data_IF_059745065174
#
_entry.id   IF_059745065174
#
_cell.length_a   1.000
_cell.length_b   1.000
_cell.length_c   1.000
_cell.angle_alpha   90.00
_cell.angle_beta   90.00
_cell.angle_gamma   90.00
#
_symmetry.space_group_name_H-M   'P 1'
#
loop_
_entity.id
_entity.type
_entity.pdbx_description
1 polymer ?
#
# COMPACT_ATOMS: atom_id res chain seq x y z
N UNK A 1 3.33 -14.82 -10.38
CA UNK A 1 2.54 -14.01 -9.23
C UNK A 1 2.21 -14.46 -7.78
N UNK A 2 3.13 -14.50 -6.82
CA UNK A 2 1.99 -14.96 -5.23
C UNK A 2 1.25 -13.93 -5.00
N UNK A 3 0.12 -14.61 -3.96
CA UNK A 3 -1.31 -13.97 -3.87
C UNK A 3 -1.04 -13.56 -2.07
N UNK A 4 -1.16 -12.50 -1.56
CA UNK A 4 -0.86 -11.97 -0.27
C UNK A 4 -2.14 -11.05 0.09
N UNK A 5 -2.19 -10.58 1.69
CA UNK A 5 -3.42 -10.48 2.13
C UNK A 5 -2.37 -9.34 2.83
N UNK A 6 -3.34 -8.05 2.51
CA UNK A 6 -2.98 -6.96 3.52
C UNK A 6 -3.99 -6.61 5.05
N UNK A 7 -3.27 -6.69 5.91
CA UNK A 7 -3.75 -7.00 7.47
C UNK A 7 -4.97 -5.96 7.24
N UNK A 8 -4.84 -4.65 6.87
CA UNK A 8 -5.68 -3.94 6.73
C UNK A 8 -6.93 -4.08 6.17
N UNK A 9 -7.12 -5.72 5.31
CA UNK A 9 -8.42 -6.39 4.86
C UNK A 9 -8.87 -6.60 6.19
N UNK A 10 -8.29 -6.69 7.35
CA UNK A 10 -9.35 -7.19 8.58
C UNK A 10 -9.86 -5.87 9.72
N UNK A 11 -9.59 -4.85 8.78
CA UNK A 11 -10.05 -3.98 9.55
C UNK A 11 -11.36 -3.96 10.66
N UNK A 12 -12.34 -4.39 9.88
CA UNK A 12 -13.11 -4.81 10.15
C UNK A 12 -13.85 -5.27 11.91
N UNK A 13 -12.58 -6.79 11.04
CA UNK A 13 -13.01 -7.40 12.52
C UNK A 13 -11.95 -6.69 14.42
N UNK A 14 -10.91 -6.23 13.36
CA UNK A 14 -10.10 -5.61 14.42
C UNK A 14 -10.60 -4.52 15.27
N UNK A 15 -11.19 -3.63 14.49
CA UNK A 15 -12.23 -2.55 15.27
C UNK A 15 -12.72 -2.72 16.09
N UNK A 16 -13.77 -3.98 15.45
CA UNK A 16 -14.69 -4.94 16.32
C UNK A 16 -14.48 -5.94 17.53
N UNK A 17 -12.93 -5.60 18.18
CA UNK A 17 -12.47 -6.29 19.38
C UNK A 17 -12.28 -7.93 18.96
N UNK A 18 -13.13 -8.40 17.48
CA UNK A 18 -12.99 -10.11 17.37
C UNK A 18 -11.73 -10.47 16.81
N UNK A 19 -10.91 -9.94 16.47
CA UNK A 19 -9.22 -10.14 16.18
C UNK A 19 -7.98 -8.74 16.40
N UNK A 20 -6.98 -8.94 17.02
CA UNK A 20 -6.37 -8.93 16.83
C UNK A 20 -5.27 -8.49 15.60
N UNK A 21 -4.25 -8.09 15.59
CA UNK A 21 -3.11 -7.55 14.35
C UNK A 21 -2.69 -9.50 14.35
N UNK A 22 -2.39 -10.06 15.27
CA UNK A 22 -1.54 -11.52 15.62
C UNK A 22 -2.60 -12.30 14.99
N UNK A 23 -3.87 -12.26 14.92
CA UNK A 23 -4.84 -13.06 14.53
C UNK A 23 -4.75 -13.43 13.41
N UNK A 24 -4.30 -12.35 12.95
CA UNK A 24 -4.24 -12.30 10.97
C UNK A 24 -3.21 -12.73 10.92
N UNK A 25 -2.47 -13.11 11.37
CA UNK A 25 -0.99 -14.45 10.52
C UNK A 25 -1.77 -15.10 10.62
N UNK A 26 -2.47 -16.36 11.26
CA UNK A 26 -2.99 -17.29 11.43
C UNK A 26 -4.56 -17.81 10.42
N UNK A 27 -5.26 -15.94 10.93
CA UNK A 27 -6.19 -16.46 9.91
C UNK A 27 -5.82 -16.26 8.08
N UNK A 28 -4.82 -15.33 7.88
CA UNK A 28 -4.33 -15.54 6.35
C UNK A 28 -4.03 -16.53 6.05
N UNK A 29 -3.03 -17.38 6.65
CA UNK A 29 -2.61 -18.78 6.55
C UNK A 29 -3.88 -19.65 6.08
N UNK A 30 -4.98 -19.61 7.34
CA UNK A 30 -6.44 -20.50 7.03
C UNK A 30 -6.94 -19.89 5.54
N UNK A 31 -7.23 -18.80 5.21
CA UNK A 31 -7.72 -19.01 3.87
C UNK A 31 -7.34 -18.84 2.79
N UNK A 32 -6.15 -19.37 3.25
CA UNK A 32 -4.57 -19.82 2.30
C UNK A 32 -4.36 -18.91 0.87
N UNK A 33 -3.93 -18.05 1.74
CA UNK A 33 -3.35 -16.71 1.26
C UNK A 33 -1.22 -17.52 1.06
N UNK A 34 -0.64 -16.75 0.42
CA UNK A 34 1.04 -16.75 0.17
C UNK A 34 1.75 -16.54 1.35
N UNK A 35 0.94 -15.42 1.75
CA UNK A 35 2.05 -14.04 2.71
C UNK A 35 0.65 -13.36 2.84
N UNK A 36 0.96 -12.77 4.14
CA UNK A 36 0.33 -11.60 5.08
C UNK A 36 1.34 -9.88 4.70
N UNK A 37 0.69 -9.05 4.21
CA UNK A 37 1.44 -8.02 4.68
C UNK A 37 0.56 -7.25 5.72
N UNK A 38 1.70 -6.05 6.80
CA UNK A 38 1.03 -5.57 7.92
C UNK A 38 1.14 -4.09 7.19
N UNK A 39 -0.02 -3.33 7.77
CA UNK A 39 -0.33 -2.06 7.70
C UNK A 39 0.13 -1.61 9.41
N UNK A 40 0.71 -0.58 9.70
CA UNK A 40 1.21 0.02 10.52
C UNK A 40 0.93 -1.07 12.22
N UNK A 41 2.06 -1.14 12.91
CA UNK A 41 2.18 -1.80 13.80
C UNK A 41 1.39 -1.38 14.96
N UNK A 42 0.79 -2.10 15.85
CA UNK A 42 0.20 -1.78 17.06
C UNK A 42 1.39 -1.36 17.81
N UNK A 43 1.28 -0.10 19.15
CA UNK A 43 1.77 0.67 20.09
C UNK A 43 2.31 1.91 19.15
N UNK A 44 1.38 2.42 18.01
CA UNK A 44 1.90 3.65 17.46
C UNK A 44 2.08 5.05 18.39
N UNK A 45 3.68 5.65 18.16
CA UNK A 45 3.96 6.66 19.11
C UNK A 45 5.20 5.99 19.64
N UNK A 46 5.22 4.89 20.15
CA UNK A 46 6.06 3.86 20.76
C UNK A 46 7.21 2.66 20.05
N UNK A 47 8.11 3.48 19.55
CA UNK A 47 8.75 2.29 18.81
C UNK A 47 9.54 1.33 19.20
N UNK A 48 10.15 1.41 20.31
CA UNK A 48 9.73 -0.31 21.19
C UNK A 48 8.72 -1.15 20.99
N UNK A 49 8.00 -0.66 21.51
CA UNK A 49 6.68 -1.48 21.84
C UNK A 49 6.18 -1.90 20.36
N UNK A 50 6.17 -1.11 19.38
CA UNK A 50 6.19 -1.80 17.80
C UNK A 50 7.52 -2.90 17.48
N UNK A 51 8.15 -2.44 18.14
CA UNK A 51 9.27 -3.61 17.76
C UNK A 51 9.18 -4.77 18.50
N UNK A 52 8.13 -4.84 19.53
CA UNK A 52 8.03 -6.25 21.17
C UNK A 52 7.18 -6.61 20.18
N UNK A 53 5.92 -5.67 19.28
CA UNK A 53 4.78 -6.86 18.61
C UNK A 53 5.14 -7.16 17.65
N UNK A 54 5.80 -6.73 16.69
CA UNK A 54 6.67 -6.85 15.73
C UNK A 54 7.66 -8.31 15.46
N UNK A 55 8.09 -8.25 16.57
CA UNK A 55 8.88 -9.56 16.96
C UNK A 55 7.41 -10.85 17.29
N UNK A 56 6.58 -10.60 17.91
CA UNK A 56 5.49 -11.77 18.18
C UNK A 56 4.98 -11.91 16.74
N UNK A 57 4.47 -11.60 16.12
CA UNK A 57 3.89 -11.39 14.64
C UNK A 57 4.87 -12.24 14.22
N UNK A 58 6.08 -11.90 14.40
CA UNK A 58 7.59 -12.51 13.15
C UNK A 58 6.96 -14.07 13.90
N UNK A 59 7.31 -14.64 14.98
CA UNK A 59 7.18 -15.30 15.61
C UNK A 59 6.07 -16.36 15.02
N UNK A 60 4.71 -15.88 15.19
CA UNK A 60 4.03 -16.34 15.01
C UNK A 60 3.23 -17.13 13.44
N UNK A 61 4.39 -16.05 12.70
CA UNK A 61 4.25 -16.00 11.32
C UNK A 61 4.85 -17.85 10.49
N UNK A 62 6.35 -17.80 11.36
CA UNK A 62 7.01 -19.12 11.50
C UNK A 62 6.62 -20.12 12.00
N UNK A 63 5.42 -19.87 13.04
CA UNK A 63 4.77 -20.89 13.78
C UNK A 63 3.91 -21.09 12.92
N UNK A 64 3.13 -20.49 11.92
CA UNK A 64 2.07 -21.53 11.07
C UNK A 64 2.51 -21.28 9.50
N UNK A 65 4.06 -21.04 9.26
CA UNK A 65 4.43 -21.34 7.80
C UNK A 65 3.52 -20.49 7.07
N UNK A 66 3.74 -18.96 7.38
CA UNK A 66 3.45 -18.18 6.46
C UNK A 66 4.51 -16.74 6.08
N UNK A 67 4.82 -16.22 5.13
CA UNK A 67 5.63 -15.85 4.67
C UNK A 67 5.26 -13.82 5.24
N UNK A 68 6.10 -13.19 5.72
CA UNK A 68 5.69 -11.67 6.10
C UNK A 68 5.83 -10.77 4.44
N UNK A 69 5.31 -10.76 4.00
CA UNK A 69 5.86 -10.06 2.43
C UNK A 69 6.06 -8.50 2.21
N UNK A 70 5.35 -7.58 3.07
CA UNK A 70 5.68 -6.02 2.98
C UNK A 70 5.35 -5.76 4.52
N UNK A 71 5.78 -4.27 4.75
CA UNK A 71 5.54 -3.49 5.99
C UNK A 71 4.48 -2.55 5.21
N UNK A 72 3.92 -1.18 5.27
CA UNK A 72 2.90 -0.48 4.61
C UNK A 72 2.51 0.51 5.67
N UNK A 73 3.11 1.96 5.71
CA UNK A 73 3.09 3.22 7.11
C UNK A 73 2.56 4.17 6.05
N UNK A 74 2.01 4.79 7.11
CA UNK A 74 1.64 6.64 6.61
C UNK A 74 2.81 7.44 7.14
N UNK A 75 3.01 7.82 6.05
CA UNK A 75 4.27 8.82 6.41
C UNK A 75 4.14 10.63 5.53
N UNK A 76 4.32 11.58 6.26
CA UNK A 76 4.45 12.75 5.50
C UNK A 76 6.00 13.70 5.44
N UNK A 77 6.66 13.49 4.33
CA UNK A 77 7.72 13.65 3.95
C UNK A 77 7.62 15.35 3.54
N UNK A 78 6.85 16.11 3.87
CA UNK A 78 6.64 17.25 3.56
C UNK A 78 6.52 18.15 4.98
N UNK A 79 7.44 18.57 5.65
CA UNK A 79 7.41 19.12 7.23
C UNK A 79 6.85 20.90 7.10
N UNK A 80 6.84 21.21 8.20
CA UNK A 80 6.72 22.75 8.23
C UNK A 80 8.24 23.49 8.48
N UNK A 81 9.01 22.76 8.96
CA UNK A 81 9.78 23.11 9.37
C UNK A 81 11.64 21.87 9.24
N UNK A 82 12.57 22.67 8.74
CA UNK A 82 14.05 21.51 8.68
C UNK A 82 14.19 20.41 9.51
N UNK A 83 13.82 20.88 10.64
CA UNK A 83 13.42 20.10 12.11
C UNK A 83 12.84 18.46 12.12
N UNK A 84 11.59 19.51 12.20
CA UNK A 84 10.44 18.51 11.86
C UNK A 84 10.88 17.50 10.63
N UNK A 85 11.21 17.64 9.70
CA UNK A 85 11.51 17.31 8.30
C UNK A 85 12.31 16.31 8.56
N UNK A 86 13.73 16.53 9.46
CA UNK A 86 14.63 15.26 9.55
C UNK A 86 14.24 14.37 10.78
N UNK A 87 13.25 14.90 11.67
CA UNK A 87 12.37 14.42 12.71
C UNK A 87 11.80 12.88 12.07
N UNK A 88 10.95 13.68 10.65
CA UNK A 88 10.31 12.78 10.05
C UNK A 88 11.03 11.13 9.56
N UNK A 89 12.45 11.86 8.57
CA UNK A 89 13.42 10.98 8.01
C UNK A 89 13.38 9.74 9.22
N UNK A 90 14.10 10.40 10.14
CA UNK A 90 14.25 9.07 11.57
C UNK A 90 13.25 8.25 12.20
N UNK A 91 12.14 8.93 12.03
CA UNK A 91 10.76 8.04 12.36
C UNK A 91 10.57 6.99 11.41
N UNK A 92 10.68 7.34 9.93
CA UNK A 92 10.81 6.32 9.14
C UNK A 92 12.13 5.43 9.14
N UNK A 93 13.09 5.70 9.24
CA UNK A 93 14.19 4.88 9.32
C UNK A 93 14.03 4.33 10.27
N UNK A 94 13.67 4.17 11.94
CA UNK A 94 12.63 3.23 12.99
C UNK A 94 11.60 2.00 12.18
N UNK A 95 10.83 2.87 11.20
CA UNK A 95 10.13 1.90 10.86
C UNK A 95 10.71 0.90 9.96
N UNK A 96 12.04 1.32 9.01
CA UNK A 96 12.50 0.07 8.75
C UNK A 96 13.12 -0.82 9.57
N UNK A 97 13.60 -0.64 10.94
CA UNK A 97 13.98 -1.93 12.01
C UNK A 97 12.77 -2.69 12.43
N UNK A 98 11.40 -1.86 12.26
CA UNK A 98 10.65 -2.87 12.50
C UNK A 98 10.23 -3.56 11.06
N UNK A 99 9.61 -3.14 10.15
CA UNK A 99 10.31 -4.35 8.78
C UNK A 99 11.24 -5.34 8.39
N UNK A 100 12.25 -5.01 8.93
CA UNK A 100 13.61 -6.28 9.24
C UNK A 100 13.30 -6.54 10.49
N UNK A 101 12.51 -6.76 11.59
CA UNK A 101 11.98 -7.34 12.41
C UNK A 101 10.99 -8.12 12.00
N UNK A 102 10.04 -7.65 11.65
CA UNK A 102 8.92 -8.87 10.60
C UNK A 102 9.74 -9.44 9.66
N UNK A 103 11.06 -9.44 9.29
CA UNK A 103 11.18 -10.01 8.24
C UNK A 103 10.67 -9.86 6.32
N UNK A 104 10.06 -8.61 6.33
CA UNK A 104 9.39 -7.94 5.45
C UNK A 104 10.74 -7.55 4.68
N UNK A 105 10.53 -7.54 3.20
CA UNK A 105 11.47 -7.35 2.39
C UNK A 105 10.89 -5.80 1.66
N UNK A 106 9.72 -5.84 1.28
CA UNK A 106 9.16 -4.38 1.24
C UNK A 106 8.75 -3.10 2.38
N UNK A 107 9.18 -2.15 1.96
CA UNK A 107 8.40 -1.31 3.27
C UNK A 107 8.13 -0.73 2.18
N UNK A 108 6.60 -0.02 2.14
CA UNK A 108 5.83 1.09 1.77
C UNK A 108 5.88 2.46 2.65
N UNK A 109 5.97 3.31 2.47
CA UNK A 109 5.55 5.01 3.28
C UNK A 109 5.02 5.30 1.88
N UNK A 110 4.36 6.54 2.77
CA UNK A 110 2.82 7.12 2.15
C UNK A 110 4.61 8.70 2.19
N UNK A 111 4.28 9.75 1.03
CA UNK A 111 5.25 10.77 1.43
C UNK A 111 4.62 12.18 1.42
N UNK A 112 3.45 12.66 1.33
CA UNK A 112 2.27 13.44 1.68
C UNK A 112 0.97 13.32 1.42
N UNK A 113 -0.30 14.22 2.60
CA UNK A 113 -1.32 14.18 2.40
C UNK A 113 -2.25 15.42 1.95
N UNK A 114 -1.82 16.34 1.98
CA UNK A 114 -2.76 17.79 1.26
C UNK A 114 -1.61 19.00 1.00
N UNK A 115 -2.40 19.53 0.27
CA UNK A 115 -1.46 20.79 -0.73
C UNK A 115 -1.67 21.74 0.81
N UNK A 116 -0.63 22.87 1.09
CA UNK A 116 -0.43 23.96 1.53
C UNK A 116 -1.55 25.25 0.47
N UNK A 117 -2.06 26.34 1.40
CA UNK A 117 -2.03 27.45 0.92
C UNK A 117 -1.09 28.11 0.65
N UNK A 118 0.35 28.21 0.60
CA UNK A 118 1.26 29.36 0.66
C UNK A 118 2.74 28.66 0.10
N UNK A 119 3.68 29.05 -0.34
CA UNK A 119 4.45 28.78 0.13
C UNK A 119 5.00 27.23 -1.14
N UNK A 120 6.16 26.82 -0.73
CA UNK A 120 6.39 25.34 -1.79
C UNK A 120 4.99 24.40 -1.26
N UNK A 121 4.29 24.58 -0.35
CA UNK A 121 3.38 23.36 0.13
C UNK A 121 2.16 23.68 -0.79
N UNK A 122 1.66 24.82 -1.81
CA UNK A 122 0.96 24.62 -3.07
C UNK A 122 0.52 23.85 -4.30
N UNK A 123 2.07 23.37 -4.53
CA UNK A 123 1.83 22.47 -5.18
C UNK A 123 2.50 21.42 -5.06
N UNK A 124 2.10 20.24 -6.08
CA UNK A 124 3.08 19.25 -5.61
C UNK A 124 4.76 19.41 -6.27
N UNK A 125 4.61 19.78 -7.28
CA UNK A 125 5.71 19.97 -7.99
C UNK A 125 6.96 21.07 -7.22
N UNK A 126 6.55 21.98 -6.40
CA UNK A 126 7.04 22.77 -5.28
C UNK A 126 7.58 21.85 -4.07
N UNK A 127 6.79 21.15 -3.50
CA UNK A 127 6.94 20.13 -3.05
C UNK A 127 7.99 18.62 -3.27
N UNK A 128 8.21 18.49 -4.44
CA UNK A 128 8.47 17.12 -4.70
C UNK A 128 10.16 17.11 -4.72
N UNK A 129 11.17 18.00 -4.15
CA UNK A 129 12.52 17.68 -4.32
C UNK A 129 12.51 17.62 -2.93
N UNK A 130 12.22 18.57 -1.97
CA UNK A 130 11.67 17.97 -0.37
C UNK A 130 11.48 16.34 -0.13
N UNK A 131 10.22 15.89 -0.62
CA UNK A 131 9.95 14.69 -0.38
C UNK A 131 10.63 13.83 -1.16
N UNK A 132 11.31 13.77 -2.47
CA UNK A 132 12.06 13.01 -2.74
C UNK A 132 13.67 13.18 -2.09
N UNK A 133 14.08 13.78 -1.64
CA UNK A 133 15.21 14.21 -0.72
C UNK A 133 15.25 13.26 0.34
N UNK A 134 13.94 13.13 1.14
CA UNK A 134 13.69 12.43 2.41
C UNK A 134 13.44 11.13 1.66
N UNK A 135 12.62 10.66 0.83
CA UNK A 135 12.39 9.25 0.57
C UNK A 135 13.81 9.05 0.21
N UNK A 136 14.76 9.42 0.06
CA UNK A 136 15.97 8.39 -0.50
C UNK A 136 16.66 8.85 0.53
N UNK A 137 16.61 9.16 1.15
CA UNK A 137 17.73 8.99 2.78
C UNK A 137 16.54 8.06 3.30
N UNK A 138 15.56 8.12 3.46
CA UNK A 138 15.43 6.38 4.34
C UNK A 138 15.24 5.30 3.22
N UNK A 139 15.16 5.61 1.75
CA UNK A 139 15.62 4.43 0.92
C UNK A 139 17.05 4.02 1.19
N UNK A 140 18.25 4.65 1.37
CA UNK A 140 19.49 4.65 1.84
C UNK A 140 19.68 3.75 2.79
N UNK A 141 18.91 4.61 3.95
CA UNK A 141 19.08 3.45 5.29
C UNK A 141 18.40 2.01 4.76
N UNK A 142 17.67 1.74 4.44
CA UNK A 142 16.79 1.00 4.49
C UNK A 142 17.49 0.04 3.25
N UNK A 143 18.35 0.46 2.29
CA UNK A 143 19.30 -0.80 1.36
C UNK A 143 20.31 -1.50 2.78
N UNK A 144 20.97 -0.95 4.01
CA UNK A 144 21.36 -1.29 4.53
C UNK A 144 21.01 -2.66 5.47
N UNK A 145 19.85 -2.42 5.28
CA UNK A 145 19.06 -3.72 6.24
C UNK A 145 18.57 -4.54 5.33
N UNK A 146 18.98 -4.71 3.89
CA UNK A 146 18.64 -5.52 2.64
C UNK A 146 16.84 -5.31 2.53
N UNK A 147 16.08 -3.75 2.82
CA UNK A 147 14.84 -3.64 2.64
C UNK A 147 14.95 -2.76 1.90
N UNK A 148 13.44 -3.29 0.61
CA UNK A 148 13.30 -2.15 -0.81
C UNK A 148 12.58 -1.22 0.34
N UNK A 149 12.59 0.07 -0.05
CA UNK A 149 11.35 1.07 0.00
C UNK A 149 10.29 1.39 -1.74
N UNK A 150 9.25 1.90 -0.91
CA UNK A 150 8.42 2.17 -2.31
C UNK A 150 7.39 3.15 -1.49
N UNK A 151 6.85 3.57 -2.78
CA UNK A 151 5.64 4.59 -2.59
C UNK A 151 4.85 4.25 -2.74
N UNK A 152 3.06 4.02 -2.98
CA UNK A 152 2.13 4.05 -3.00
C UNK A 152 1.47 5.27 -3.96
N UNK A 153 0.42 4.65 -4.73
CA UNK A 153 -0.05 5.74 -5.69
C UNK A 153 -1.38 6.09 -4.27
N UNK A 154 -1.50 7.11 -3.22
CA UNK A 154 -2.23 6.91 -2.35
C UNK A 154 -2.27 8.56 -1.82
N UNK A 155 -3.40 8.53 -1.01
CA UNK A 155 -3.58 10.13 -0.25
C UNK A 155 -4.24 11.43 -1.09
N UNK A 156 -4.73 10.68 -2.49
CA UNK A 156 -5.12 12.02 -3.09
C UNK A 156 -4.01 12.73 -3.58
N UNK A 157 -2.88 13.05 -3.06
CA UNK A 157 -1.85 13.97 -3.64
C UNK A 157 -0.56 13.64 -4.96
N UNK A 158 -0.25 12.46 -4.33
CA UNK A 158 0.89 11.68 -4.83
C UNK A 158 0.31 9.99 -5.20
N UNK A 159 -1.24 10.20 -6.03
CA UNK A 159 -2.19 9.11 -6.14
C UNK A 159 -2.18 8.92 -8.07
N UNK A 160 -2.37 9.76 -8.45
CA UNK A 160 -2.03 9.66 -9.85
C UNK A 160 -0.77 9.54 -10.96
N UNK A 161 -0.64 8.86 -11.72
CA UNK A 161 0.13 7.95 -12.40
C UNK A 161 1.14 9.15 -12.98
N UNK A 162 1.30 10.21 -12.94
CA UNK A 162 2.19 11.24 -13.69
C UNK A 162 3.02 11.63 -12.18
N UNK A 163 2.16 12.11 -11.13
CA UNK A 163 2.63 12.12 -9.62
C UNK A 163 3.94 11.35 -9.32
N UNK A 164 3.07 9.85 -9.33
CA UNK A 164 3.76 9.00 -8.60
C UNK A 164 5.48 8.43 -9.67
N UNK A 165 5.20 8.66 -10.91
CA UNK A 165 6.40 8.18 -12.14
C UNK A 165 7.15 9.92 -11.44
N UNK A 166 6.67 10.76 -11.32
CA UNK A 166 7.43 12.10 -11.20
C UNK A 166 8.15 11.87 -9.88
N UNK A 167 7.83 11.47 -8.74
CA UNK A 167 8.56 11.05 -7.40
C UNK A 167 9.27 10.08 -7.48
N UNK A 168 9.18 8.84 -8.60
CA UNK A 168 10.53 8.00 -8.70
C UNK A 168 11.37 8.52 -9.52
N UNK A 169 11.25 9.56 -10.51
CA UNK A 169 12.28 9.67 -11.15
C UNK A 169 12.98 10.60 -10.13
N UNK A 170 12.32 11.34 -9.32
CA UNK A 170 12.99 12.55 -8.72
C UNK A 170 14.00 11.99 -7.65
N UNK A 171 13.10 10.85 -6.58
CA UNK A 171 13.99 10.12 -5.56
C UNK A 171 15.71 9.18 -6.29
N UNK A 172 14.91 8.89 -7.54
CA UNK A 172 16.43 7.94 -8.45
C UNK A 172 17.22 7.46 -7.55
N UNK A 173 16.80 6.19 -6.89
CA UNK A 173 17.79 5.11 -5.83
C UNK A 173 17.21 3.96 -6.64
N UNK A 174 18.20 3.18 -6.64
CA UNK A 174 17.80 1.43 -7.05
C UNK A 174 16.98 0.49 -6.39
N UNK A 175 17.36 1.22 -5.14
CA UNK A 175 16.78 0.58 -3.84
C UNK A 175 15.28 0.73 -3.45
N UNK A 176 14.86 2.05 -4.25
CA UNK A 176 13.32 2.54 -4.39
C UNK A 176 12.51 2.26 -5.39
N UNK A 177 11.01 1.89 -5.51
CA UNK A 177 10.45 1.44 -6.54
C UNK A 177 8.46 2.59 -6.39
N UNK A 178 7.96 1.91 -6.56
CA UNK A 178 6.62 1.88 -7.01
C UNK A 178 5.61 0.75 -5.80
N UNK A 179 4.88 1.06 -4.90
CA UNK A 179 3.34 0.02 -4.94
C UNK A 179 2.73 0.51 -5.51
N UNK A 180 1.95 -0.46 -7.13
CA UNK A 180 1.20 -0.41 -7.79
C UNK A 180 -0.29 -0.49 -7.11
N UNK A 181 -1.20 0.19 -6.96
CA UNK A 181 -2.61 -0.25 -6.05
C UNK A 181 -3.23 0.46 -7.49
N UNK A 182 -3.74 -0.95 -8.21
CA UNK A 182 -4.68 -0.74 -9.09
C UNK A 182 -6.43 0.10 -9.14
N UNK A 183 -6.50 -0.01 -7.85
CA UNK A 183 -8.11 0.85 -7.37
C UNK A 183 -7.71 2.13 -7.40
N UNK A 184 -7.06 2.36 -6.53
CA UNK A 184 -6.65 4.11 -6.15
C UNK A 184 -6.45 4.57 -7.14
N UNK A 185 -6.45 4.84 -8.35
CA UNK A 185 -6.19 5.63 -9.39
C UNK A 185 -7.66 5.97 -9.96
N UNK A 186 -8.46 5.51 -9.52
CA UNK A 186 -9.88 5.99 -9.77
C UNK A 186 -10.38 7.32 -8.69
N UNK A 187 -9.55 7.25 -6.83
CA UNK A 187 -9.57 8.42 -6.14
C UNK A 187 -9.19 9.59 -7.25
N UNK A 188 -8.37 9.51 -7.94
CA UNK A 188 -7.57 10.43 -8.55
C UNK A 188 -8.39 10.51 -10.48
N UNK A 189 -9.41 10.16 -10.47
CA UNK A 189 -10.33 9.77 -11.62
C UNK A 189 -9.56 9.75 -12.88
N UNK A 190 -8.31 8.61 -12.49
CA UNK A 190 -7.45 8.54 -13.82
C UNK A 190 -8.26 6.81 -14.16
N UNK A 191 -8.00 6.38 -15.08
CA UNK A 191 -8.55 4.76 -15.64
C UNK A 191 -7.11 4.28 -15.70
N UNK A 192 -7.67 2.88 -14.46
CA UNK A 192 -6.78 2.22 -13.75
C UNK A 192 -5.55 1.32 -14.75
N UNK A 193 -6.11 1.08 -16.19
CA UNK A 193 -5.51 0.08 -17.10
C UNK A 193 -4.43 1.14 -17.51
N UNK A 194 -4.57 2.27 -17.93
CA UNK A 194 -3.62 3.31 -18.62
C UNK A 194 -2.70 3.69 -17.62
N UNK A 195 -3.19 4.34 -16.31
CA UNK A 195 -2.47 4.51 -15.31
C UNK A 195 -1.08 3.54 -14.75
N UNK A 196 -1.93 1.66 -14.71
CA UNK A 196 -1.09 0.80 -14.69
C UNK A 196 -0.21 0.74 -15.41
N UNK A 197 -0.40 1.01 -16.92
CA UNK A 197 0.56 0.83 -17.91
C UNK A 197 1.59 1.60 -17.86
N UNK A 198 1.82 2.90 -17.16
CA UNK A 198 2.97 4.04 -17.32
C UNK A 198 3.82 3.30 -15.87
N UNK A 199 3.13 3.29 -14.71
CA UNK A 199 4.06 3.27 -13.58
C UNK A 199 4.31 1.60 -12.95
N UNK A 200 3.95 0.50 -14.20
CA UNK A 200 3.86 -0.98 -13.82
C UNK A 200 5.67 -1.11 -13.71
N UNK A 201 6.35 -0.78 -14.54
CA UNK A 201 7.99 -0.90 -14.86
C UNK A 201 8.48 -0.75 -13.64
N UNK A 202 8.20 0.30 -12.48
CA UNK A 202 8.56 0.69 -11.86
C UNK A 202 7.94 -0.41 -10.54
N UNK A 203 6.90 -1.17 -9.86
CA UNK A 203 6.37 -1.97 -9.32
C UNK A 203 7.62 -2.52 -8.87
N UNK A 204 7.65 -2.70 -7.45
CA UNK A 204 7.72 -3.94 -6.01
C UNK A 204 7.29 -4.11 -5.69
N UNK A 205 5.97 -4.00 -5.88
CA UNK A 205 4.79 -4.60 -4.85
C UNK A 205 3.30 -4.07 -5.36
N UNK A 206 2.73 -4.62 -5.45
CA UNK A 206 1.09 -4.35 -6.49
C UNK A 206 0.34 -4.83 -4.75
N UNK A 207 -0.68 -3.65 -4.86
CA UNK A 207 -2.33 -4.08 -4.47
C UNK A 207 -3.47 -3.61 -5.48
N UNK A 208 -4.02 -5.03 -4.90
CA UNK A 208 -5.32 -5.56 -5.42
C UNK A 208 -6.52 -5.09 -4.81
N UNK A 209 -6.57 -3.69 -5.05
CA UNK A 209 -8.25 -3.02 -4.29
C UNK A 209 -9.64 -2.92 -5.74
N UNK A 210 -10.61 -3.30 -5.25
CA UNK A 210 -11.21 -2.96 -6.38
C UNK A 210 -12.60 -2.03 -5.68
N UNK A 211 -13.00 -0.83 -6.78
CA UNK A 211 -13.84 0.02 -6.16
C UNK A 211 -15.26 -0.31 -7.33
N UNK A 212 -16.45 0.55 -6.66
CA UNK A 212 -17.12 0.90 -7.35
C UNK A 212 -17.38 2.70 -7.54
N UNK A 213 -17.67 3.23 -8.83
CA UNK A 213 -17.00 4.58 -9.51
C UNK A 213 -18.53 5.16 -9.67
N UNK A 214 -19.01 6.21 -9.14
CA UNK A 214 -20.06 6.52 -9.36
C UNK A 214 -20.17 8.62 -9.38
N UNK A 215 -20.86 8.75 -10.29
CA UNK A 215 -21.21 10.11 -10.96
C UNK A 215 -22.11 10.68 -9.56
N UNK A 216 -22.87 10.31 -8.94
CA UNK A 216 -23.49 10.89 -8.08
C UNK A 216 -23.50 9.81 -6.74
N UNK A 217 -23.38 10.33 -5.33
CA UNK A 217 -23.79 9.92 -4.26
C UNK A 217 -24.84 8.50 -4.56
N UNK A 218 -24.25 7.32 -3.78
CA UNK A 218 -25.64 6.62 -3.68
C UNK A 218 -25.06 5.58 -2.52
N UNK A 219 -25.79 4.87 -1.79
CA UNK A 219 -25.44 3.91 -0.81
C UNK A 219 -24.31 4.08 0.23
N UNK A 220 -23.70 2.93 -0.16
CA UNK A 220 -22.36 3.54 0.69
C UNK A 220 -21.33 4.24 -0.15
N UNK A 221 -21.51 4.57 -1.31
CA UNK A 221 -20.39 5.20 -2.08
C UNK A 221 -20.93 7.03 -1.94
N UNK A 222 -20.17 6.95 -1.24
CA UNK A 222 -20.36 8.38 -0.34
C UNK A 222 -18.69 9.13 -0.32
N UNK A 223 -17.69 8.10 -0.75
CA UNK A 223 -16.44 8.81 -0.46
C UNK A 223 -16.26 9.53 -2.02
N UNK A 224 -15.51 10.74 -2.02
CA UNK A 224 -15.41 11.83 -3.27
C UNK A 224 -13.90 11.76 -3.76
N UNK A 225 -13.71 11.40 -5.05
CA UNK A 225 -12.74 11.59 -5.70
C UNK A 225 -12.38 12.61 -5.94
N UNK A 226 -10.73 12.63 -6.33
CA UNK A 226 -10.43 14.40 -6.91
C UNK A 226 -11.38 15.17 -7.99
N UNK A 227 -11.75 14.63 -8.55
CA UNK A 227 -12.50 15.41 -9.92
C UNK A 227 -14.42 15.20 -9.43
N UNK A 228 -14.52 15.05 -7.79
CA UNK A 228 -15.72 15.36 -7.39
C UNK A 228 -17.23 14.30 -7.61
N UNK A 229 -16.07 13.12 -8.06
CA UNK A 229 -16.97 11.68 -8.39
C UNK A 229 -17.56 10.95 -7.01
N UNK A 230 -17.79 10.22 -6.81
CA UNK A 230 -17.93 9.21 -5.52
C UNK A 230 -17.45 7.80 -5.56
N UNK A 231 -17.31 7.21 -4.96
CA UNK A 231 -16.80 6.19 -4.89
C UNK A 231 -16.63 5.38 -3.42
N UNK A 232 -16.91 3.88 -3.59
CA UNK A 232 -17.00 3.16 -2.42
C UNK A 232 -16.09 1.33 -2.53
N UNK A 233 -15.26 1.08 -1.53
CA UNK A 233 -14.35 -0.43 -1.69
C UNK A 233 -15.59 -1.44 -2.14
N UNK A 234 -14.90 -2.67 -2.91
CA UNK A 234 -16.14 -3.68 -3.08
C UNK A 234 -15.16 -4.92 -2.80
N UNK A 235 -15.45 -6.12 -3.18
CA UNK A 235 -14.91 -7.10 -3.48
C UNK A 235 -14.06 -6.98 -4.83
N UNK A 236 -13.01 -7.55 -4.73
CA UNK A 236 -11.79 -7.53 -5.76
C UNK A 236 -12.49 -8.54 -7.03
N UNK A 237 -12.60 -8.14 -7.93
CA UNK A 237 -13.14 -8.08 -9.23
C UNK A 237 -14.46 -8.55 -9.51
N UNK A 238 -15.37 -7.44 -8.63
CA UNK A 238 -16.62 -7.22 -8.45
C UNK A 238 -17.09 -5.64 -8.66
N UNK A 239 -16.02 -4.81 -9.15
CA UNK A 239 -16.21 -3.47 -9.03
C UNK A 239 -15.74 -2.52 -10.53
N UNK A 240 -15.76 -1.58 -10.19
CA UNK A 240 -15.01 -1.31 -12.03
C UNK A 240 -13.40 -1.40 -12.20
N UNK A 241 -12.70 -1.53 -11.24
CA UNK A 241 -11.45 -1.81 -11.97
C UNK A 241 -11.13 -3.23 -12.88
N UNK A 242 -10.29 -2.62 -13.66
CA UNK A 242 -10.29 -3.91 -14.95
C UNK A 242 -8.71 -4.50 -14.36
N UNK A 243 -9.53 -5.52 -13.18
CA UNK A 243 -8.35 -6.07 -12.47
C UNK A 243 -7.68 -7.16 -13.22
N UNK A 244 -8.25 -7.89 -14.73
CA UNK A 244 -7.80 -8.81 -15.19
C UNK A 244 -6.65 -8.48 -16.13
N UNK A 245 -6.94 -6.71 -16.85
CA UNK A 245 -6.06 -6.08 -17.52
C UNK A 245 -5.23 -5.49 -17.06
N UNK A 246 -5.31 -4.87 -16.08
CA UNK A 246 -4.53 -4.40 -14.78
C UNK A 246 -2.76 -5.63 -14.37
N UNK A 247 -3.16 -7.02 -14.16
CA UNK A 247 -2.46 -8.10 -13.73
C UNK A 247 -2.23 -8.45 -15.13
N UNK A 248 -2.70 -8.27 -16.65
CA UNK A 248 -1.86 -8.27 -17.48
C UNK A 248 -0.62 -7.49 -17.51
N UNK A 249 -1.30 -6.34 -17.95
CA UNK A 249 -0.31 -4.95 -18.33
C UNK A 249 0.88 -5.18 -16.76
N UNK A 250 1.03 -5.81 -15.85
CA UNK A 250 1.99 -5.52 -14.70
C UNK A 250 2.72 -7.18 -14.94
N UNK A 251 2.18 -7.69 -15.46
CA UNK A 251 2.92 -9.45 -15.76
C UNK A 251 3.65 -9.35 -17.07
N UNK A 252 3.46 -8.69 -18.03
CA UNK A 252 3.99 -8.54 -19.33
C UNK A 252 5.42 -7.01 -18.71
N UNK A 253 5.81 -6.74 -17.95
CA UNK A 253 7.24 -5.86 -17.39
C UNK A 253 7.68 -6.50 -16.84
N UNK A 254 7.69 -8.11 -16.41
CA UNK A 254 8.35 -9.81 -15.87
C UNK A 254 8.37 -9.49 -14.66
N UNK A 255 7.03 -8.73 -13.98
CA UNK A 255 6.64 -8.71 -12.58
C UNK A 255 5.97 -10.13 -11.90
N UNK A 256 6.63 -10.61 -11.02
CA UNK A 256 6.66 -11.90 -10.52
C UNK A 256 6.48 -12.19 -9.06
N UNK A 257 6.48 -10.77 -8.41
CA UNK A 257 6.41 -10.68 -7.19
C UNK A 257 4.85 -10.70 -6.35
N UNK A 258 4.62 -10.75 -5.25
CA UNK A 258 3.55 -10.62 -4.39
C UNK A 258 2.46 -9.71 -4.99
N UNK A 259 0.68 -10.41 -5.17
CA UNK A 259 0.10 -8.95 -5.45
C UNK A 259 -0.86 -9.15 -4.08
N UNK A 260 -0.65 -8.22 -3.35
CA UNK A 260 -1.81 -8.23 -1.71
C UNK A 260 -3.19 -7.83 -2.33
N UNK A 261 -4.17 -8.47 -1.75
CA UNK A 261 -5.41 -8.31 -1.61
C UNK A 261 -5.56 -7.33 -0.56
N UNK A 262 -6.38 -6.09 -1.00
CA UNK A 262 -6.55 -5.13 -0.02
C UNK A 262 -7.89 -4.65 -0.23
N UNK A 263 -8.74 -5.46 0.93
CA UNK A 263 -10.47 -5.19 1.19
C UNK A 263 -10.60 -4.06 1.65
N UNK A 264 -11.60 -3.00 1.25
CA UNK A 264 -12.39 -2.20 2.08
C UNK A 264 -14.12 -1.87 1.55
N UNK A 265 -14.45 -2.75 1.42
CA UNK A 265 -15.79 -3.45 0.55
C UNK A 265 -16.75 -3.36 2.41
N UNK A 266 -18.06 -2.75 2.09
CA UNK A 266 -19.00 -2.52 3.30
C UNK A 266 -19.25 -3.94 3.70
N UNK A 267 -19.40 -5.11 2.31
CA UNK A 267 -19.83 -6.75 3.29
C UNK A 267 -19.00 -7.15 4.42
N UNK A 268 -19.24 -7.97 5.13
CA UNK A 268 -18.46 -8.51 5.95
C UNK A 268 -16.82 -8.83 5.90
N UNK A 269 -15.98 -8.53 6.06
CA UNK A 269 -14.80 -8.32 5.72
C UNK A 269 -14.12 -9.83 5.14
N UNK A 270 -14.46 -10.79 6.12
CA UNK A 270 -13.98 -12.59 5.64
C UNK A 270 -14.30 -12.82 4.76
N UNK A 271 -15.94 -12.70 4.15
CA UNK A 271 -16.36 -13.22 3.15
C UNK A 271 -15.94 -11.86 2.21
N UNK A 272 -15.83 -11.35 2.03
CA UNK A 272 -15.34 -9.93 0.96
C UNK A 272 -13.98 -10.63 0.48
N UNK A 273 -12.82 -10.80 1.98
CA UNK A 273 -11.35 -11.26 0.96
C UNK A 273 -11.67 -12.76 0.51
N UNK A 274 -12.60 -13.71 1.37
CA UNK A 274 -12.50 -15.06 0.34
C UNK A 274 -12.94 -14.73 -0.90
N UNK A 275 -14.00 -14.15 -1.28
CA UNK A 275 -14.36 -14.20 -2.60
C UNK A 275 -13.39 -13.44 -3.57
N UNK A 276 -12.98 -12.15 -2.94
CA UNK A 276 -11.22 -11.59 -3.58
C UNK A 276 -10.68 -12.44 -4.32
N UNK A 277 -10.11 -13.09 -3.04
CA UNK A 277 -9.38 -14.46 -2.94
C UNK A 277 -9.46 -15.28 -4.58
N UNK A 278 -10.81 -16.00 -4.65
CA UNK A 278 -11.68 -17.02 -5.18
C UNK A 278 -10.82 -16.41 -6.75
N UNK A 279 -11.48 -14.90 -6.96
CA UNK A 279 -12.08 -14.42 -7.82
C UNK A 279 -9.98 -14.13 -8.43
N UNK A 280 -8.87 -13.72 -7.81
CA UNK A 280 -7.58 -13.44 -7.49
C UNK A 280 -7.00 -15.01 -8.53
N UNK A 281 -7.62 -15.89 -7.62
CA UNK A 281 -7.11 -17.21 -8.23
C UNK A 281 -7.40 -17.69 -9.81
N UNK A 282 -8.64 -17.37 -10.18
CA UNK A 282 -9.36 -17.69 -11.57
C UNK A 282 -8.99 -16.49 -12.49
N UNK A 283 -8.25 -15.03 -11.90
CA UNK A 283 -7.93 -14.39 -12.97
C UNK A 283 -6.09 -14.76 -13.12
N UNK A 284 -5.33 -15.39 -12.22
CA UNK A 284 -4.14 -15.70 -12.27
C UNK A 284 -4.24 -17.13 -13.23
N UNK A 285 -4.87 -18.15 -13.25
CA UNK A 285 -5.46 -18.93 -13.93
C UNK A 285 -5.22 -18.48 -15.39
N UNK A 286 -5.99 -17.07 -15.55
CA UNK A 286 -6.28 -16.94 -17.50
C UNK A 286 -5.09 -16.19 -17.62
N UNK A 287 -4.23 -15.74 -16.63
CA UNK A 287 -2.84 -15.27 -17.37
C UNK A 287 -2.00 -16.57 -17.78
N UNK A 288 -1.91 -17.66 -17.15
CA UNK A 288 -1.06 -19.41 -17.77
C UNK A 288 -1.36 -19.16 -19.48
#
# INVERSE_FOLDING_TARGET
>A
MKVSVSSYSFAQQIWAGKMTQLDCVAKAKEMGFDAIEFTDIDGAGDLALQKENAKKIREEADRVGIEINAYTIGANLFQATPEAQAAEVERLKGQVEVAAILGAKVMRHDVCYSLGKTGASRSFGLMLPTIANGARQVTAYAETLGIKTCTENHGYIAQDSYRVEQLFNAVAHDNYGLLVDIGNFLCADEDPAMAVSRVAPYAVHVHLKDMLYRKAPTGACRNMTRGGNYFCGTVVGEGDVPVLQCLRIIRATGYDGFISLEYEGAEDCLTGIARGLANVKKFLEELQ
#
